data_IF_674707722626
#
_entry.id   IF_674707722626
#
_cell.length_a   1.000
_cell.length_b   1.000
_cell.length_c   1.000
_cell.angle_alpha   90.00
_cell.angle_beta   90.00
_cell.angle_gamma   90.00
#
_symmetry.space_group_name_H-M   'P 1'
#
loop_
_entity.id
_entity.type
_entity.pdbx_description
1 polymer ?
#
# COMPACT_ATOMS: atom_id res chain seq x y z
N UNK A 1 6.75 -3.88 0.52
CA UNK A 1 5.30 -3.52 -0.46
C UNK A 1 5.87 -2.65 -1.57
N UNK A 2 4.74 -2.71 -2.67
CA UNK A 2 4.53 -1.84 -3.42
C UNK A 2 4.49 -0.74 -3.76
N UNK A 3 5.46 0.71 -4.43
CA UNK A 3 4.76 1.93 -4.81
C UNK A 3 4.39 2.13 -5.96
N UNK A 4 3.11 2.32 -6.49
CA UNK A 4 2.54 2.25 -7.96
C UNK A 4 3.35 3.68 -8.23
N UNK A 5 4.13 3.39 -9.67
CA UNK A 5 4.49 4.62 -10.64
C UNK A 5 3.05 5.52 -11.00
N UNK A 6 3.33 6.41 -10.99
CA UNK A 6 2.06 7.38 -11.69
C UNK A 6 2.16 7.60 -13.15
N UNK A 7 2.17 6.25 -14.15
CA UNK A 7 2.65 6.97 -15.27
C UNK A 7 3.91 6.23 -15.28
N UNK A 8 4.33 5.91 -14.02
CA UNK A 8 6.31 5.09 -14.58
C UNK A 8 6.33 3.70 -14.08
N UNK A 9 7.37 3.12 -14.51
CA UNK A 9 7.43 1.87 -13.28
C UNK A 9 7.17 2.02 -11.98
N UNK A 10 6.76 0.54 -11.34
CA UNK A 10 6.28 0.76 -10.51
C UNK A 10 7.30 -0.18 -9.64
N UNK A 11 8.10 0.71 -8.15
CA UNK A 11 9.03 0.52 -7.13
C UNK A 11 8.84 -0.27 -5.75
N UNK A 12 9.79 -0.40 -5.64
CA UNK A 12 10.21 -1.19 -4.25
C UNK A 12 9.71 -0.08 -2.76
N UNK A 13 8.75 -0.66 -1.89
CA UNK A 13 8.92 0.41 -0.95
C UNK A 13 8.99 -0.54 0.35
N UNK A 14 9.71 0.28 1.50
CA UNK A 14 9.71 -0.44 2.69
C UNK A 14 8.45 0.19 2.92
N UNK A 15 7.89 -1.44 3.84
CA UNK A 15 6.39 -1.04 4.49
C UNK A 15 6.52 -1.64 6.05
N UNK A 16 6.22 -1.30 7.29
CA UNK A 16 5.55 -1.69 8.03
C UNK A 16 4.59 -2.91 8.72
N UNK A 17 5.17 -3.92 9.43
CA UNK A 17 4.42 -4.61 9.53
C UNK A 17 3.01 -4.29 10.32
N UNK A 18 2.49 -3.48 10.79
CA UNK A 18 1.34 -2.22 10.51
C UNK A 18 0.78 -2.18 9.37
N UNK A 19 1.31 -1.94 8.57
CA UNK A 19 1.03 -1.39 6.86
C UNK A 19 0.48 -2.92 5.86
N UNK A 20 0.97 -4.01 6.36
CA UNK A 20 1.29 -5.30 6.10
C UNK A 20 0.40 -6.18 6.46
N UNK A 21 -0.62 -5.76 7.74
CA UNK A 21 -1.28 -6.30 8.63
C UNK A 21 -0.94 -7.58 9.20
N UNK A 22 -0.91 -7.57 10.67
CA UNK A 22 -0.21 -8.69 11.78
C UNK A 22 -1.18 -10.13 10.56
N UNK A 23 -1.84 -10.03 10.56
CA UNK A 23 -2.81 -11.60 9.93
C UNK A 23 -1.73 -11.74 8.67
N UNK A 24 -1.49 -11.33 8.15
CA UNK A 24 -0.31 -11.89 6.92
C UNK A 24 1.07 -11.98 7.20
N UNK A 25 1.45 -11.75 8.44
CA UNK A 25 2.87 -12.00 9.31
C UNK A 25 3.66 -13.42 8.63
N UNK A 26 2.75 -14.73 8.25
CA UNK A 26 3.39 -15.94 7.87
C UNK A 26 3.37 -15.85 6.87
N UNK A 27 2.91 -14.93 6.22
CA UNK A 27 3.06 -14.96 4.30
C UNK A 27 4.08 -14.70 4.30
N UNK A 28 4.31 -12.97 4.83
CA UNK A 28 5.67 -12.33 4.54
C UNK A 28 6.42 -13.11 5.10
N UNK A 29 6.67 -14.14 6.50
CA UNK A 29 8.09 -14.80 6.51
C UNK A 29 8.01 -15.70 5.73
N UNK A 30 7.44 -16.85 5.15
CA UNK A 30 7.29 -17.76 3.93
C UNK A 30 8.28 -16.89 2.38
N UNK A 31 7.27 -15.99 2.05
CA UNK A 31 7.82 -15.02 1.17
C UNK A 31 9.90 -14.88 1.24
N UNK A 32 9.62 -14.40 2.67
CA UNK A 32 10.95 -13.79 3.20
C UNK A 32 12.36 -15.06 3.25
N UNK A 33 11.42 -16.62 3.56
CA UNK A 33 12.31 -17.92 3.02
C UNK A 33 12.60 -18.09 1.72
N UNK A 34 11.44 -17.51 0.50
CA UNK A 34 11.84 -18.10 -1.05
C UNK A 34 12.65 -16.84 -1.56
N UNK A 35 13.38 -15.47 -0.63
CA UNK A 35 14.20 -14.96 -0.91
C UNK A 35 13.53 -13.94 -2.08
N UNK A 36 11.94 -13.48 -1.91
CA UNK A 36 11.14 -12.59 -2.58
C UNK A 36 11.28 -11.14 -1.70
N UNK A 37 10.98 -11.21 -0.40
CA UNK A 37 10.92 -10.55 0.68
C UNK A 37 12.49 -10.32 1.66
N UNK A 38 12.43 -9.27 2.11
CA UNK A 38 13.58 -9.26 3.22
C UNK A 38 12.81 -7.82 3.98
N UNK A 39 12.81 -8.68 5.48
CA UNK A 39 12.50 -8.16 6.51
C UNK A 39 13.45 -7.22 7.60
N UNK A 40 13.24 -6.51 7.88
CA UNK A 40 14.64 -5.81 8.76
C UNK A 40 13.51 -5.18 10.06
N UNK A 41 14.31 -4.37 10.27
CA UNK A 41 13.78 -3.14 11.79
C UNK A 41 14.20 -1.84 11.43
N UNK A 42 13.04 -0.69 11.40
CA UNK A 42 13.70 0.60 11.23
C UNK A 42 14.49 1.55 12.43
N UNK A 43 14.18 2.27 12.13
CA UNK A 43 15.50 3.54 13.50
C UNK A 43 14.46 3.35 14.88
N UNK A 44 12.81 3.45 14.65
CA UNK A 44 12.25 2.85 15.99
C UNK A 44 11.91 1.71 16.11
N UNK A 45 12.66 0.87 15.47
CA UNK A 45 12.61 -1.06 16.53
C UNK A 45 11.57 -1.56 15.23
N UNK A 46 10.54 -0.92 14.82
CA UNK A 46 9.56 -1.35 14.33
C UNK A 46 9.83 -2.44 13.24
N UNK A 47 9.47 -3.59 13.00
CA UNK A 47 9.11 -4.39 11.85
C UNK A 47 8.95 -4.29 10.58
N UNK A 48 9.60 -4.38 9.52
CA UNK A 48 9.72 -3.55 8.31
C UNK A 48 9.76 -4.97 7.57
N UNK A 49 9.33 -4.47 5.96
CA UNK A 49 9.42 -5.37 5.00
C UNK A 49 9.62 -4.72 3.31
N UNK A 50 10.58 -5.41 2.53
CA UNK A 50 10.90 -4.66 1.77
C UNK A 50 10.43 -5.78 0.24
N UNK A 51 10.58 -5.94 -0.83
CA UNK A 51 10.84 -6.70 -2.03
C UNK A 51 12.04 -6.77 -2.32
N UNK A 52 12.69 -7.96 -2.78
CA UNK A 52 14.29 -7.96 -2.16
C UNK A 52 15.10 -7.32 -3.81
N UNK A 53 14.31 -6.84 -4.80
CA UNK A 53 14.42 -6.85 -6.01
C UNK A 53 13.33 -5.74 -7.20
N UNK A 54 13.67 -5.05 -7.37
CA UNK A 54 12.78 -4.07 -8.21
C UNK A 54 12.50 -5.13 -9.93
N UNK A 55 13.27 -5.88 -9.73
CA UNK A 55 13.21 -6.88 -11.50
C UNK A 55 11.79 -8.12 -10.66
N UNK A 56 12.15 -8.45 -9.50
CA UNK A 56 10.76 -9.17 -9.48
C UNK A 56 9.20 -8.44 -9.75
N UNK A 57 9.68 -7.12 -9.36
CA UNK A 57 8.02 -6.49 -10.02
C UNK A 57 7.89 -6.24 -11.49
N UNK A 58 8.97 -6.22 -12.10
CA UNK A 58 8.73 -6.14 -13.74
C UNK A 58 8.98 -7.24 -14.22
N UNK A 59 9.28 -8.65 -13.29
CA UNK A 59 9.60 -9.71 -14.37
C UNK A 59 8.64 -10.77 -14.10
N UNK A 60 7.72 -10.59 -12.95
CA UNK A 60 6.32 -11.51 -12.55
C UNK A 60 5.60 -10.83 -12.97
N UNK A 61 4.79 -11.85 -14.02
CA UNK A 61 3.76 -11.18 -14.51
C UNK A 61 2.84 -11.12 -13.70
N UNK A 62 2.12 -12.29 -12.34
CA UNK A 62 1.33 -12.50 -11.62
C UNK A 62 1.70 -11.36 -11.15
N UNK A 63 2.18 -10.79 -10.30
CA UNK A 63 2.52 -9.33 -9.25
C UNK A 63 1.84 -8.43 -10.76
N UNK A 64 2.70 -7.91 -11.60
CA UNK A 64 1.98 -6.32 -12.32
C UNK A 64 0.73 -6.86 -12.46
N UNK A 65 0.16 -8.50 -12.62
CA UNK A 65 -1.70 -8.63 -13.05
C UNK A 65 -1.83 -7.69 -12.08
N UNK A 66 -1.72 -8.29 -10.68
CA UNK A 66 -2.47 -8.12 -9.20
C UNK A 66 -2.12 -6.28 -9.19
N UNK A 67 -0.98 -5.94 -9.07
CA UNK A 67 -0.58 -4.73 -9.25
C UNK A 67 -1.68 -3.33 -9.83
N UNK A 68 -1.99 -4.33 -11.35
CA UNK A 68 -2.78 -3.39 -12.19
C UNK A 68 -4.30 -3.32 -12.09
N UNK A 69 -4.79 -4.89 -11.28
CA UNK A 69 -6.14 -4.54 -10.82
C UNK A 69 -6.13 -3.71 -9.81
N UNK A 70 -5.37 -4.08 -8.90
CA UNK A 70 -5.38 -2.92 -7.71
C UNK A 70 -5.00 -1.01 -7.37
N UNK A 71 -4.21 -1.28 -8.95
CA UNK A 71 -4.62 0.37 -9.36
C UNK A 71 -5.52 1.56 -9.16
N UNK A 72 -6.98 0.85 -9.97
CA UNK A 72 -8.47 1.14 -9.74
C UNK A 72 -8.58 1.36 -8.51
N UNK A 73 -8.63 0.53 -7.45
CA UNK A 73 -9.01 0.72 -6.00
C UNK A 73 -8.14 1.11 -5.43
N UNK A 74 -6.97 2.06 -5.61
CA UNK A 74 -5.84 2.04 -4.41
C UNK A 74 -5.69 3.73 -5.35
N UNK A 75 -6.08 4.05 -6.42
CA UNK A 75 -6.48 5.50 -7.03
C UNK A 75 -8.20 6.35 -6.44
N UNK A 76 -8.95 5.47 -6.78
CA UNK A 76 -10.17 5.55 -5.67
C UNK A 76 -10.03 5.67 -4.07
N UNK A 77 -9.52 4.89 -3.31
CA UNK A 77 -9.20 5.08 -2.12
C UNK A 77 -7.98 6.13 -1.81
N UNK A 78 -7.50 6.63 -2.63
CA UNK A 78 -6.56 7.77 -2.50
C UNK A 78 -7.46 9.07 -2.37
N UNK A 79 -8.11 9.03 -3.60
CA UNK A 79 -9.92 10.02 -3.88
C UNK A 79 -10.49 10.34 -2.85
N UNK A 80 -10.87 9.38 -2.29
CA UNK A 80 -11.52 9.12 -0.94
C UNK A 80 -10.75 9.91 0.08
N UNK A 81 -9.78 9.40 0.69
CA UNK A 81 -9.02 10.23 1.45
C UNK A 81 -8.38 11.91 1.31
N UNK A 82 -8.09 12.40 -0.12
CA UNK A 82 -8.32 13.28 -0.06
C UNK A 82 -9.70 14.05 0.01
N UNK A 83 -10.61 13.27 -0.31
CA UNK A 83 -11.74 14.34 -0.01
C UNK A 83 -12.15 14.81 1.04
N UNK A 84 -12.20 16.37 1.16
CA UNK A 84 -12.35 16.66 2.58
C UNK A 84 -14.05 16.34 2.79
N UNK A 85 -14.06 15.97 4.30
CA UNK A 85 -15.53 16.07 5.23
C UNK A 85 -15.91 16.99 4.94
N UNK A 86 -16.73 17.63 4.06
CA UNK A 86 -17.60 18.28 3.45
C UNK A 86 -19.26 18.31 3.55
N UNK A 87 -19.32 17.85 4.70
CA UNK A 87 -21.15 17.35 4.68
C UNK A 87 -20.91 17.61 6.23
N UNK A 88 -21.02 18.92 7.19
CA UNK A 88 -22.03 19.53 8.00
C UNK A 88 -22.26 20.67 8.45
N UNK A 89 -21.88 21.57 7.32
CA UNK A 89 -22.35 22.85 7.74
C UNK A 89 -23.85 23.53 6.35
N UNK A 90 -24.11 22.64 5.57
CA UNK A 90 -25.27 23.14 4.76
C UNK A 90 -26.50 23.03 5.20
N UNK A 91 -26.87 22.18 6.51
CA UNK A 91 -27.89 21.95 7.69
C UNK A 91 -28.42 23.08 8.46
N UNK A 92 -27.04 23.53 8.90
CA UNK A 92 -27.64 24.90 9.91
C UNK A 92 -27.90 25.96 9.83
N UNK A 93 -28.20 26.57 8.27
CA UNK A 93 -28.44 27.44 8.17
C UNK A 93 -30.68 27.53 7.44
N UNK A 94 -30.58 26.83 7.85
CA UNK A 94 -32.41 26.50 7.32
C UNK A 94 -33.22 26.26 8.73
N UNK A 95 -32.54 26.74 9.83
CA UNK A 95 -33.33 27.08 11.32
C UNK A 95 -33.12 27.96 11.62
N UNK A 96 -32.59 29.01 11.34
CA UNK A 96 -32.70 30.13 11.45
C UNK A 96 -33.58 31.16 10.47
N UNK A 97 -34.96 31.11 10.17
CA UNK A 97 -35.92 31.47 9.43
C UNK A 97 -37.59 31.54 10.39
#
# INVERSE_FOLDING_TARGET
MVRPGEGTEDTRRLATSAEAGEENWGLVQHLADKRLVVTGRDAAGLETEEVVHEALIRGWGQLQAWLEADRAFRTWQERLRAAPVAEDRARSRRLAG
#
